data_IF_792558761654
#
_entry.id   IF_792558761654
#
_cell.length_a   1.000
_cell.length_b   1.000
_cell.length_c   1.000
_cell.angle_alpha   90.00
_cell.angle_beta   90.00
_cell.angle_gamma   90.00
#
_symmetry.space_group_name_H-M   'P 1'
#
loop_
_entity.id
_entity.type
_entity.pdbx_description
1 polymer ?
#
# COMPACT_ATOMS: atom_id res chain seq x y z
N UNK A 1 -27.45 16.54 31.73
CA UNK A 1 -26.35 15.36 32.55
C UNK A 1 -25.56 14.73 31.44
N UNK A 2 -24.43 15.21 31.52
CA UNK A 2 -22.93 14.53 30.98
C UNK A 2 -23.04 13.46 31.37
N UNK A 3 -23.05 12.01 31.29
CA UNK A 3 -22.23 10.82 31.52
C UNK A 3 -21.87 10.17 30.21
N UNK A 4 -20.45 10.68 29.29
CA UNK A 4 -19.51 9.65 29.76
C UNK A 4 -19.78 7.95 29.48
N UNK A 5 -19.18 7.37 28.07
CA UNK A 5 -17.30 7.46 27.80
C UNK A 5 -17.06 6.61 26.61
N UNK A 6 -16.62 7.36 25.93
CA UNK A 6 -15.94 6.34 24.80
C UNK A 6 -14.68 5.93 25.75
N UNK A 7 -14.59 4.50 25.41
CA UNK A 7 -13.34 3.78 24.19
C UNK A 7 -14.44 2.78 23.68
N UNK A 8 -15.17 2.73 22.77
CA UNK A 8 -15.37 1.31 21.90
C UNK A 8 -14.05 1.74 20.68
N UNK A 9 -12.90 0.96 20.79
CA UNK A 9 -11.82 -0.02 20.18
C UNK A 9 -12.44 -0.40 19.15
N UNK A 10 -12.96 0.31 17.53
CA UNK A 10 -13.37 0.29 16.53
C UNK A 10 -12.79 0.21 15.76
N UNK A 11 -12.27 -1.46 15.40
CA UNK A 11 -11.81 -2.35 14.40
C UNK A 11 -12.50 -1.17 13.37
N UNK A 12 -11.43 -0.38 12.35
CA UNK A 12 -12.00 0.13 11.41
C UNK A 12 -12.88 -0.23 10.42
N UNK A 13 -14.06 0.16 10.42
CA UNK A 13 -15.12 -0.48 9.85
C UNK A 13 -14.82 -1.00 8.05
N UNK A 14 -15.59 -1.99 8.22
CA UNK A 14 -14.83 -3.39 6.88
C UNK A 14 -14.76 -2.69 5.83
N UNK A 15 -15.63 -1.77 5.44
CA UNK A 15 -15.85 -0.90 4.34
C UNK A 15 -14.50 0.36 3.80
N UNK A 16 -14.02 0.70 5.24
CA UNK A 16 -12.62 1.47 5.42
C UNK A 16 -11.23 0.74 4.85
N UNK A 17 -12.01 -0.68 5.57
CA UNK A 17 -10.67 -0.98 5.68
C UNK A 17 -10.09 -1.78 4.17
N UNK A 18 -11.11 -2.25 3.82
CA UNK A 18 -11.05 -2.76 2.20
C UNK A 18 -11.00 -1.67 1.11
N UNK A 19 -11.31 -0.01 1.41
CA UNK A 19 -11.02 0.46 0.66
C UNK A 19 -9.34 0.94 0.49
N UNK A 20 -8.91 0.82 2.21
CA UNK A 20 -7.55 1.02 2.58
C UNK A 20 -6.68 -0.10 1.61
N UNK A 21 -7.15 -1.30 1.62
CA UNK A 21 -6.42 -2.51 1.37
C UNK A 21 -6.81 -2.11 -0.40
N UNK A 22 -7.95 -1.90 -0.98
CA UNK A 22 -7.31 -1.59 -2.62
C UNK A 22 -6.82 -0.80 -3.05
N UNK A 23 -6.79 0.51 -2.23
CA UNK A 23 -5.69 1.70 -2.45
C UNK A 23 -3.91 1.11 -2.44
N UNK A 24 -4.16 0.07 -1.40
CA UNK A 24 -2.71 -0.21 -1.32
C UNK A 24 -2.32 -1.67 -2.25
N UNK A 25 -3.45 -2.23 -2.45
CA UNK A 25 -3.00 -3.46 -3.93
C UNK A 25 -3.35 -2.51 -5.25
N UNK A 26 -3.54 -1.57 -5.60
CA UNK A 26 -3.16 -0.72 -6.91
C UNK A 26 -2.18 -0.05 -6.77
N UNK A 27 -1.81 1.02 -6.18
CA UNK A 27 -0.56 1.44 -5.71
C UNK A 27 1.02 -0.04 -6.15
N UNK A 28 0.87 -0.54 -5.73
CA UNK A 28 1.72 -1.79 -5.92
C UNK A 28 1.80 -2.40 -7.06
N UNK A 29 0.12 -2.54 -7.73
CA UNK A 29 0.36 -3.27 -8.95
C UNK A 29 0.99 -2.38 -9.82
N UNK A 30 0.97 -0.62 -9.63
CA UNK A 30 1.55 -0.22 -10.86
C UNK A 30 3.05 0.09 -10.34
N UNK A 31 3.61 0.02 -9.77
CA UNK A 31 5.13 -0.31 -9.01
C UNK A 31 5.52 -1.91 -9.34
N UNK A 32 4.87 -2.62 -9.52
CA UNK A 32 5.09 -4.16 -10.30
C UNK A 32 4.53 -4.30 -11.42
N UNK A 33 3.52 -4.00 -11.82
CA UNK A 33 3.15 -4.61 -12.89
C UNK A 33 4.38 -4.52 -14.15
N UNK A 34 4.61 -5.63 -14.99
CA UNK A 34 5.20 -5.22 -16.43
C UNK A 34 4.68 -5.35 -17.44
N UNK A 35 3.92 -4.92 -17.94
CA UNK A 35 2.83 -5.30 -19.16
C UNK A 35 3.07 -4.43 -20.15
N UNK A 36 3.78 -4.80 -21.22
CA UNK A 36 3.94 -4.51 -22.71
C UNK A 36 4.99 -2.94 -22.92
N UNK A 37 6.06 -3.12 -23.55
CA UNK A 37 6.91 -1.89 -23.71
C UNK A 37 6.70 -0.62 -24.21
N UNK A 38 4.94 -0.72 -24.18
CA UNK A 38 4.76 0.57 -25.12
C UNK A 38 3.50 1.92 -24.30
N UNK A 39 3.28 1.34 -23.35
CA UNK A 39 2.13 1.91 -22.27
C UNK A 39 2.80 3.02 -21.86
N UNK A 40 3.08 4.20 -22.38
CA UNK A 40 3.58 5.73 -21.86
C UNK A 40 2.45 5.90 -20.49
N UNK A 41 1.60 5.32 -19.97
CA UNK A 41 0.75 5.65 -18.98
C UNK A 41 1.41 5.12 -17.84
N UNK A 42 1.66 3.94 -17.87
CA UNK A 42 2.40 2.80 -17.17
C UNK A 42 3.15 3.62 -16.19
N UNK A 43 4.03 4.03 -17.29
CA UNK A 43 5.19 4.72 -16.51
C UNK A 43 4.97 5.75 -15.77
N UNK A 44 3.81 6.44 -15.85
CA UNK A 44 3.28 7.65 -15.02
C UNK A 44 2.48 7.38 -13.75
N UNK A 45 1.64 6.30 -13.95
CA UNK A 45 1.12 5.86 -12.93
C UNK A 45 1.99 5.20 -11.99
N UNK A 46 3.08 4.14 -12.33
CA UNK A 46 4.14 3.88 -11.57
C UNK A 46 5.25 5.11 -10.76
N UNK A 47 5.00 6.03 -11.89
CA UNK A 47 5.63 7.29 -10.92
C UNK A 47 4.67 8.00 -9.36
N UNK A 48 3.66 8.21 -10.20
CA UNK A 48 2.57 8.48 -9.19
C UNK A 48 2.18 7.72 -7.95
N UNK A 49 2.34 6.58 -7.91
CA UNK A 49 2.65 5.46 -6.96
C UNK A 49 3.36 5.55 -6.15
N UNK A 50 4.91 5.45 -6.70
CA UNK A 50 6.28 6.03 -6.16
C UNK A 50 5.78 7.18 -5.12
N UNK A 51 5.53 8.48 -5.84
CA UNK A 51 5.43 9.59 -5.27
C UNK A 51 4.51 9.22 -4.24
N UNK A 52 3.19 8.83 -3.88
CA UNK A 52 2.45 8.52 -2.91
C UNK A 52 3.15 7.60 -2.31
N UNK A 53 3.67 6.49 -2.08
CA UNK A 53 4.34 6.15 -1.02
C UNK A 53 5.36 6.53 -0.26
N UNK A 54 5.81 8.12 -0.91
CA UNK A 54 6.88 8.34 -0.42
C UNK A 54 6.39 9.53 0.22
N UNK A 55 4.94 9.88 0.00
CA UNK A 55 4.52 11.46 0.28
C UNK A 55 4.63 11.13 2.00
N UNK A 56 3.88 12.85 2.42
CA UNK A 56 3.84 12.52 4.21
C UNK A 56 2.77 13.24 4.53
N UNK A 57 1.82 13.14 3.81
CA UNK A 57 0.62 13.56 4.00
C UNK A 57 -0.31 12.51 5.02
N UNK A 58 -0.88 13.02 6.00
CA UNK A 58 -2.31 12.32 6.60
C UNK A 58 -3.49 12.45 6.16
N UNK A 59 -4.04 12.90 5.11
CA UNK A 59 -5.31 12.97 4.72
C UNK A 59 -6.03 11.69 4.60
N UNK A 60 -7.54 11.10 4.27
CA UNK A 60 -7.90 10.21 3.76
C UNK A 60 -7.90 9.60 2.53
N UNK A 61 -6.70 8.66 2.15
CA UNK A 61 -6.37 7.77 0.66
C UNK A 61 -5.33 8.36 0.93
N UNK A 62 -4.32 9.06 1.59
CA UNK A 62 -2.75 8.95 1.83
C UNK A 62 -2.34 7.61 2.43
N UNK A 63 -1.40 7.52 2.32
CA UNK A 63 0.14 6.46 2.53
C UNK A 63 -0.11 6.34 3.69
N UNK A 64 -0.18 6.99 4.71
CA UNK A 64 0.02 7.52 6.29
C UNK A 64 -1.26 6.95 6.61
N UNK A 65 -2.38 7.27 6.21
CA UNK A 65 -3.79 6.63 6.41
C UNK A 65 -3.80 5.47 6.15
N UNK A 66 -3.73 5.16 5.06
CA UNK A 66 -3.60 3.43 4.29
C UNK A 66 -2.79 2.60 5.47
N UNK A 67 -1.71 3.60 5.94
CA UNK A 67 -0.68 2.19 6.63
C UNK A 67 -1.75 2.32 8.51
N UNK A 68 -2.18 3.27 9.05
CA UNK A 68 -3.14 3.78 9.90
C UNK A 68 -4.30 2.87 10.17
N UNK A 69 -5.21 2.58 8.88
CA UNK A 69 -5.88 1.69 8.95
C UNK A 69 -5.45 0.18 8.77
N UNK A 70 -4.67 -0.06 7.81
CA UNK A 70 -4.45 -1.64 8.23
C UNK A 70 -3.50 -1.83 9.48
N UNK A 71 -3.31 -1.23 9.96
CA UNK A 71 -2.03 -0.92 10.97
C UNK A 71 -0.62 -1.34 10.74
N UNK A 72 -0.38 -1.09 9.49
CA UNK A 72 0.85 -1.66 9.12
C UNK A 72 2.09 -0.51 8.87
N UNK A 73 3.25 -0.73 9.06
CA UNK A 73 4.93 0.17 9.70
C UNK A 73 4.65 0.54 8.00
N UNK A 74 4.29 2.03 7.86
CA UNK A 74 4.83 3.04 7.02
C UNK A 74 6.44 2.62 6.42
N UNK A 75 7.35 2.75 7.39
CA UNK A 75 8.98 2.39 6.95
C UNK A 75 9.52 1.58 6.37
N UNK A 76 8.72 0.66 7.17
CA UNK A 76 8.88 -1.29 6.75
C UNK A 76 8.41 -1.45 5.15
N UNK A 77 7.57 -0.93 4.92
CA UNK A 77 6.43 -0.67 3.50
C UNK A 77 7.63 0.25 2.35
N UNK A 78 7.88 1.29 2.70
CA UNK A 78 9.13 2.20 1.90
C UNK A 78 10.49 1.80 2.34
N UNK A 79 11.25 0.71 2.86
CA UNK A 79 12.09 -0.04 2.95
C UNK A 79 11.99 -1.37 2.34
N UNK A 80 10.83 -2.23 1.78
CA UNK A 80 9.97 -2.94 1.08
C UNK A 80 10.70 -2.21 -0.57
N UNK A 81 10.03 -0.96 -0.86
CA UNK A 81 9.75 -0.56 -2.22
C UNK A 81 11.59 -0.65 -2.72
N UNK A 82 11.91 0.66 -1.48
CA UNK A 82 13.56 0.99 -2.05
C UNK A 82 14.35 -0.25 -2.16
N UNK A 83 14.21 -1.73 -1.52
CA UNK A 83 14.66 -2.62 -1.84
C UNK A 83 14.16 -3.79 -2.71
N UNK A 84 13.47 -3.69 -3.49
CA UNK A 84 12.90 -4.14 -4.84
C UNK A 84 13.35 -3.37 -5.86
N UNK A 85 12.98 -2.13 -5.55
CA UNK A 85 13.78 -1.06 -7.04
C UNK A 85 14.94 -1.70 -7.26
N UNK A 86 16.43 -1.57 -5.99
CA UNK A 86 17.44 -2.13 -6.35
C UNK A 86 17.69 -3.74 -6.78
N UNK A 87 16.79 -4.30 -6.31
CA UNK A 87 17.00 -5.84 -6.92
C UNK A 87 16.78 -6.40 -7.88
N UNK A 88 17.68 -7.53 -8.67
CA UNK A 88 17.94 -8.18 -9.72
C UNK A 88 16.65 -8.62 -9.78
N UNK A 89 15.73 -9.44 -11.47
CA UNK A 89 15.01 -9.16 -11.86
C UNK A 89 14.50 -11.02 -10.98
N UNK A 90 15.18 -12.18 -10.13
CA UNK A 90 15.19 -12.92 -9.68
C UNK A 90 14.33 -12.94 -8.47
N UNK A 91 15.34 -11.63 -7.99
CA UNK A 91 14.64 -11.27 -6.21
C UNK A 91 13.40 -10.58 -6.44
N UNK A 92 13.47 -9.63 -7.55
CA UNK A 92 12.13 -9.09 -7.89
C UNK A 92 10.57 -10.11 -7.67
N UNK A 93 10.77 -10.92 -8.45
CA UNK A 93 9.98 -12.08 -8.92
C UNK A 93 9.77 -12.56 -7.18
N UNK A 94 10.58 -12.86 -6.42
CA UNK A 94 10.54 -13.56 -5.10
C UNK A 94 9.57 -12.74 -4.21
N UNK A 95 10.21 -11.61 -4.36
CA UNK A 95 9.13 -10.32 -3.40
C UNK A 95 7.99 -10.15 -3.85
N UNK A 96 7.56 -10.23 -5.01
CA UNK A 96 5.98 -10.00 -6.11
C UNK A 96 5.00 -11.51 -5.37
N UNK A 97 5.96 -12.46 -5.26
CA UNK A 97 5.28 -13.64 -5.13
C UNK A 97 4.64 -14.02 -3.81
N UNK A 98 5.93 -12.99 -2.94
CA UNK A 98 5.51 -13.31 -1.41
C UNK A 98 4.38 -12.19 -0.73
N UNK A 99 4.34 -11.16 -1.62
CA UNK A 99 3.51 -9.52 -1.37
C UNK A 99 1.82 -10.34 -1.43
N UNK A 100 1.67 -11.06 -2.91
CA UNK A 100 0.69 -11.61 -3.16
C UNK A 100 -0.09 -12.72 -2.12
N UNK A 101 1.02 -13.52 -1.75
CA UNK A 101 0.64 -14.54 -0.29
C UNK A 101 0.12 -13.21 1.24
N UNK A 102 0.60 -12.42 0.86
CA UNK A 102 -0.59 -11.67 1.92
C UNK A 102 -1.46 -11.41 2.21
N UNK A 103 -2.41 -10.88 0.76
CA UNK A 103 -3.00 -10.71 0.38
C UNK A 103 -4.12 -11.60 0.28
N UNK A 104 -3.84 -13.08 0.84
CA UNK A 104 -5.03 -14.16 1.00
C UNK A 104 -5.20 -14.82 2.18
N UNK A 105 -6.03 -14.11 3.03
CA UNK A 105 -6.16 -14.61 4.48
C UNK A 105 -6.51 -16.29 4.17
N UNK A 106 -5.93 -17.28 4.50
CA UNK A 106 -6.69 -18.18 4.76
C UNK A 106 -7.97 -18.48 5.51
#
# INVERSE_FOLDING_TARGET
>A
MSDGLYPQTKKSDSSVRNLALAILLQAFRDVIAPRKSSNKEWALWRRDAMDWFFADESYPGSFHWVCEILQMNSEELRMWLRTYKRSNRINKKEMVKRLIRFQIPH
#
